data_IF_499545584068
#
_entry.id   IF_499545584068
#
_cell.length_a   1.000
_cell.length_b   1.000
_cell.length_c   1.000
_cell.angle_alpha   90.00
_cell.angle_beta   90.00
_cell.angle_gamma   90.00
#
_symmetry.space_group_name_H-M   'P 1'
#
loop_
_entity.id
_entity.type
_entity.pdbx_description
1 polymer ?
#
# COMPACT_ATOMS: atom_id res chain seq x y z
N UNK A 1 -2.88 27.10 18.23
CA UNK A 1 -3.19 27.90 16.65
C UNK A 1 -3.87 27.12 15.65
N UNK A 2 -4.79 27.50 14.87
CA UNK A 2 -5.80 26.62 14.55
C UNK A 2 -5.50 25.81 13.83
N UNK A 3 -5.80 24.68 14.21
CA UNK A 3 -5.98 23.12 13.18
C UNK A 3 -5.33 23.30 11.94
N UNK A 4 -4.21 22.54 12.05
CA UNK A 4 -3.43 22.07 11.00
C UNK A 4 -4.35 21.68 9.31
N UNK A 5 -4.02 22.95 8.47
CA UNK A 5 -4.52 23.22 7.65
C UNK A 5 -4.41 21.94 6.70
N UNK A 6 -5.32 21.08 6.65
CA UNK A 6 -5.80 20.58 5.28
C UNK A 6 -6.25 21.15 4.36
N UNK A 7 -5.72 21.42 3.52
CA UNK A 7 -6.70 22.18 2.13
C UNK A 7 -7.28 21.19 1.66
N UNK A 8 -8.61 21.47 1.29
CA UNK A 8 -9.43 20.52 0.63
C UNK A 8 -8.67 20.12 -0.73
N UNK A 9 -9.22 19.16 -0.91
CA UNK A 9 -9.10 18.38 -2.31
C UNK A 9 -10.20 18.42 -3.45
N UNK A 10 -9.85 18.89 -4.29
CA UNK A 10 -10.96 19.54 -5.29
C UNK A 10 -10.86 17.80 -6.28
N UNK A 11 -12.01 16.78 -5.98
CA UNK A 11 -11.50 15.35 -6.98
C UNK A 11 -13.07 15.45 -7.62
N UNK A 12 -12.96 15.02 -8.79
CA UNK A 12 -14.13 14.42 -9.79
C UNK A 12 -14.96 13.32 -9.08
N UNK A 13 -16.00 13.55 -9.20
CA UNK A 13 -16.79 12.30 -8.55
C UNK A 13 -17.02 10.83 -8.72
N UNK A 14 -16.22 10.97 -9.92
CA UNK A 14 -16.25 8.92 -10.89
C UNK A 14 -14.87 8.75 -9.71
N UNK A 15 -13.68 9.62 -9.75
CA UNK A 15 -12.55 9.48 -9.23
C UNK A 15 -12.91 8.61 -7.66
N UNK A 16 -13.19 9.93 -7.15
CA UNK A 16 -13.92 10.27 -5.88
C UNK A 16 -14.30 8.80 -5.14
N UNK A 17 -15.35 8.40 -6.13
CA UNK A 17 -16.15 6.92 -6.04
C UNK A 17 -15.54 5.89 -6.14
N UNK A 18 -14.42 5.54 -6.57
CA UNK A 18 -13.49 4.68 -6.45
C UNK A 18 -12.53 4.03 -5.15
N UNK A 19 -13.09 5.34 -3.95
CA UNK A 19 -12.71 5.35 -2.86
C UNK A 19 -14.52 4.52 -2.04
N UNK A 20 -14.23 3.35 -1.77
CA UNK A 20 -15.73 2.58 -1.68
C UNK A 20 -15.96 3.69 -0.15
N UNK A 21 -15.35 4.10 0.70
CA UNK A 21 -15.54 4.83 1.83
C UNK A 21 -16.42 6.19 1.79
N UNK A 22 -15.74 6.94 0.83
CA UNK A 22 -16.37 7.88 0.30
C UNK A 22 -17.60 8.05 -0.83
N UNK A 23 -17.68 7.04 -1.31
CA UNK A 23 -18.89 6.48 -2.27
C UNK A 23 -19.81 6.57 -1.28
N UNK A 24 -19.91 5.50 -0.40
CA UNK A 24 -20.80 5.20 0.84
C UNK A 24 -21.40 6.62 1.65
N UNK A 25 -20.26 7.26 2.22
CA UNK A 25 -20.47 8.32 2.56
C UNK A 25 -21.43 9.60 2.16
N UNK A 26 -21.26 9.11 0.53
CA UNK A 26 -21.74 10.25 -0.45
C UNK A 26 -23.34 9.77 -0.99
N UNK A 27 -23.79 8.20 -0.78
CA UNK A 27 -24.82 7.40 -0.73
C UNK A 27 -25.74 7.37 0.08
N UNK A 28 -24.96 7.72 1.65
CA UNK A 28 -25.93 7.94 3.00
C UNK A 28 -26.22 9.11 3.41
N UNK A 29 -24.85 10.37 2.83
CA UNK A 29 -25.61 11.54 3.57
C UNK A 29 -25.51 12.43 2.48
N UNK A 30 -25.51 12.16 1.39
CA UNK A 30 -25.59 12.90 -0.29
C UNK A 30 -24.17 13.98 -0.29
N UNK A 31 -23.86 14.64 -0.99
CA UNK A 31 -23.33 15.57 -1.46
C UNK A 31 -23.07 16.64 -0.71
N UNK A 32 -21.95 17.19 0.32
CA UNK A 32 -22.29 18.49 1.51
C UNK A 32 -21.64 19.42 0.38
N UNK A 33 -21.78 20.83 1.04
CA UNK A 33 -21.10 21.80 0.52
C UNK A 33 -19.58 21.65 1.55
N UNK A 34 -19.29 21.06 2.43
CA UNK A 34 -18.42 20.57 3.25
C UNK A 34 -17.47 19.81 2.71
N UNK A 35 -15.77 19.73 2.87
CA UNK A 35 -15.18 18.45 2.59
C UNK A 35 -15.63 17.45 3.27
N UNK A 36 -15.13 16.41 2.68
CA UNK A 36 -15.36 14.93 3.34
C UNK A 36 -14.23 14.29 3.92
N UNK A 37 -14.09 14.43 5.43
CA UNK A 37 -13.14 14.09 6.23
C UNK A 37 -12.21 13.06 6.06
N UNK A 38 -11.09 12.82 5.39
CA UNK A 38 -10.46 11.27 6.01
C UNK A 38 -8.96 11.62 6.86
N UNK A 39 -9.41 11.47 8.19
CA UNK A 39 -8.52 11.92 9.46
C UNK A 39 -7.39 10.64 9.36
N UNK A 40 -7.45 9.54 8.96
CA UNK A 40 -6.47 8.75 8.70
C UNK A 40 -5.67 8.46 7.88
N UNK A 41 -5.98 9.30 6.85
CA UNK A 41 -4.31 9.38 5.61
C UNK A 41 -4.83 11.05 5.27
N UNK A 42 -3.09 10.79 4.92
CA UNK A 42 -2.44 12.36 4.54
C UNK A 42 -2.98 13.35 3.63
N UNK A 43 -2.93 14.28 3.12
CA UNK A 43 -3.31 14.81 1.77
C UNK A 43 -2.10 13.95 1.14
N UNK A 44 -0.74 13.55 1.13
CA UNK A 44 0.19 13.39 0.47
C UNK A 44 0.03 12.02 -0.14
N UNK A 45 -0.20 11.71 1.00
CA UNK A 45 -0.80 9.72 0.35
C UNK A 45 -2.10 9.94 -0.10
N UNK A 46 -2.80 10.84 0.15
CA UNK A 46 -4.70 10.71 -0.91
C UNK A 46 -4.17 11.24 -2.41
N UNK A 47 -2.93 12.29 -2.20
CA UNK A 47 -2.86 12.42 -3.81
C UNK A 47 -1.90 11.56 -4.58
N UNK A 48 -1.15 10.43 -4.27
CA UNK A 48 -0.75 9.13 -4.59
C UNK A 48 -1.89 8.44 -4.78
N UNK A 49 -2.56 8.15 -4.01
CA UNK A 49 -3.96 7.30 -4.18
C UNK A 49 -4.96 7.94 -5.36
N UNK A 50 -5.13 8.89 -5.17
CA UNK A 50 -5.83 9.40 -6.43
C UNK A 50 -5.22 9.44 -8.11
N UNK A 51 -3.66 9.29 -7.85
CA UNK A 51 -2.86 9.18 -9.29
C UNK A 51 -2.88 7.75 -9.92
N UNK A 52 -2.88 6.76 -8.98
CA UNK A 52 -3.75 5.58 -8.92
C UNK A 52 -5.13 5.21 -9.64
N UNK A 53 -6.11 5.95 -9.14
CA UNK A 53 -7.47 5.95 -9.28
C UNK A 53 -7.72 6.57 -10.64
N UNK A 54 -7.20 7.35 -10.88
CA UNK A 54 -7.29 8.27 -11.79
C UNK A 54 -6.30 7.23 -13.44
N UNK A 55 -5.48 6.60 -13.30
CA UNK A 55 -4.73 5.72 -14.03
C UNK A 55 -5.66 4.46 -14.47
N UNK A 56 -6.51 3.83 -13.56
CA UNK A 56 -7.47 2.59 -13.54
C UNK A 56 -8.38 2.82 -13.61
N UNK A 57 -9.20 4.20 -13.44
CA UNK A 57 -10.62 4.40 -13.69
C UNK A 57 -11.91 3.99 -14.80
N UNK A 58 -10.72 3.39 -15.57
CA UNK A 58 -11.74 2.68 -16.85
C UNK A 58 -11.61 0.99 -17.08
N UNK A 59 -10.86 0.81 -15.67
CA UNK A 59 -10.31 -0.53 -15.62
C UNK A 59 -11.51 -1.24 -15.08
N UNK A 60 -11.53 -2.63 -15.20
CA UNK A 60 -12.46 -3.80 -14.59
C UNK A 60 -11.25 -4.38 -13.56
N UNK A 61 -12.28 -4.53 -11.91
CA UNK A 61 -11.62 -5.11 -11.17
C UNK A 61 -11.86 -6.56 -11.16
N UNK A 62 -10.56 -7.10 -11.49
CA UNK A 62 -10.55 -8.80 -11.71
C UNK A 62 -10.12 -9.01 -10.68
N UNK A 63 -10.49 -10.26 -9.65
CA UNK A 63 -9.67 -10.83 -8.35
C UNK A 63 -8.42 -11.26 -8.66
N UNK A 64 -7.15 -10.33 -7.97
CA UNK A 64 -5.87 -11.10 -8.14
C UNK A 64 -6.19 -12.69 -8.41
N UNK A 65 -4.97 -13.38 -9.69
CA UNK A 65 -4.83 -14.57 -9.82
C UNK A 65 -3.46 -14.73 -8.78
N UNK A 66 -3.84 -15.57 -7.78
CA UNK A 66 -2.72 -15.72 -6.20
C UNK A 66 -1.70 -16.44 -6.88
N UNK A 67 -1.75 -17.45 -7.91
CA UNK A 67 -1.08 -18.04 -8.43
C UNK A 67 0.57 -17.13 -9.51
N UNK A 68 0.30 -16.39 -9.76
CA UNK A 68 0.70 -15.36 -11.07
C UNK A 68 0.85 -13.88 -10.48
N UNK A 69 2.41 -13.56 -9.49
CA UNK A 69 3.06 -12.34 -9.61
C UNK A 69 2.84 -11.63 -10.69
N UNK A 70 2.58 -11.71 -11.84
CA UNK A 70 2.16 -10.72 -12.78
C UNK A 70 1.27 -9.22 -12.52
N UNK A 71 1.97 -8.39 -12.90
CA UNK A 71 1.54 -7.37 -12.58
C UNK A 71 2.12 -6.44 -13.88
N UNK A 72 1.49 -5.09 -13.73
CA UNK A 72 1.05 -3.92 -15.18
C UNK A 72 2.80 -3.39 -14.68
N UNK A 73 3.97 -3.24 -16.00
CA UNK A 73 4.79 -2.25 -15.71
C UNK A 73 4.31 -1.10 -15.18
N UNK A 74 3.56 -0.26 -15.18
CA UNK A 74 2.90 0.98 -14.87
C UNK A 74 2.64 0.93 -13.30
N UNK A 75 1.78 -0.51 -12.71
CA UNK A 75 1.84 -0.70 -11.10
C UNK A 75 3.55 -0.82 -10.94
N UNK A 76 3.88 -1.49 -11.51
CA UNK A 76 5.43 -1.87 -10.81
C UNK A 76 6.20 0.27 -10.79
N UNK A 77 6.17 0.41 -11.84
CA UNK A 77 6.97 1.79 -11.27
C UNK A 77 6.39 2.58 -10.34
N UNK A 78 4.89 2.96 -10.12
CA UNK A 78 4.22 3.45 -9.45
C UNK A 78 4.75 3.19 -8.23
N UNK A 79 4.32 2.01 -7.98
CA UNK A 79 5.13 0.72 -6.44
C UNK A 79 6.32 1.58 -5.83
N UNK A 80 7.44 1.28 -7.00
CA UNK A 80 8.79 1.71 -7.20
C UNK A 80 9.31 2.80 -6.84
N UNK A 81 8.72 4.00 -7.60
CA UNK A 81 8.76 5.17 -7.07
C UNK A 81 8.18 5.30 -5.58
N UNK A 82 7.66 4.54 -4.60
CA UNK A 82 6.74 5.15 -3.47
C UNK A 82 6.97 3.98 -2.42
N UNK A 83 8.23 2.95 -2.54
CA UNK A 83 9.02 1.81 -2.09
C UNK A 83 8.97 2.29 -0.78
N UNK A 84 9.69 3.37 -0.48
CA UNK A 84 9.83 3.90 1.06
C UNK A 84 8.50 3.81 1.66
N UNK A 85 7.89 4.48 1.28
CA UNK A 85 6.30 4.49 1.73
C UNK A 85 5.08 3.85 1.42
N UNK A 86 5.48 2.26 1.37
CA UNK A 86 4.25 1.10 0.24
C UNK A 86 3.80 1.06 1.96
N UNK A 87 4.22 0.80 3.22
CA UNK A 87 3.16 0.21 4.20
C UNK A 87 2.56 1.70 4.55
N UNK A 88 2.43 2.84 4.61
CA UNK A 88 1.78 3.83 4.55
C UNK A 88 0.74 3.71 3.76
N UNK A 89 1.34 3.75 2.29
CA UNK A 89 0.06 3.40 1.21
C UNK A 89 -0.83 2.35 1.64
N UNK A 90 -0.23 1.42 1.50
CA UNK A 90 -1.15 0.14 1.96
C UNK A 90 -2.04 0.13 3.01
N UNK A 91 -1.68 1.04 4.20
CA UNK A 91 -3.07 1.24 5.22
C UNK A 91 -3.60 2.11 4.83
N UNK A 92 -3.69 3.03 4.15
CA UNK A 92 -4.21 4.21 3.13
C UNK A 92 -5.26 3.49 1.96
N UNK A 93 -4.98 2.50 1.28
CA UNK A 93 -5.88 1.61 0.45
C UNK A 93 -6.66 0.76 0.87
N UNK A 94 -6.47 0.06 2.05
CA UNK A 94 -7.35 -0.68 3.32
C UNK A 94 -8.20 0.59 3.53
N UNK A 95 -8.15 1.53 4.61
CA UNK A 95 -8.80 2.23 4.94
C UNK A 95 -10.04 3.26 3.75
N UNK A 96 -8.77 3.06 3.04
CA UNK A 96 -10.38 3.81 1.68
C UNK A 96 -11.05 2.92 0.87
N UNK A 97 -10.89 1.63 1.01
CA UNK A 97 -11.60 0.61 0.93
C UNK A 97 -11.27 0.44 -0.74
N UNK A 98 -9.97 0.53 -1.22
CA UNK A 98 -9.44 0.24 -2.60
C UNK A 98 -8.61 -1.14 -2.77
N UNK A 99 -9.41 -1.80 -3.03
CA UNK A 99 -9.55 -3.20 -3.28
C UNK A 99 -8.20 -3.49 -4.34
N UNK A 100 -8.22 -2.98 -5.22
CA UNK A 100 -7.16 -3.50 -6.65
C UNK A 100 -5.75 -2.43 -6.07
N UNK A 101 -5.72 -1.53 -5.63
CA UNK A 101 -4.69 -1.03 -4.89
C UNK A 101 -3.82 -1.51 -3.97
N UNK A 102 -4.72 -2.18 -3.23
CA UNK A 102 -4.43 -2.53 -2.01
C UNK A 102 -3.66 -4.65 -2.73
N UNK A 103 -4.03 -4.97 -3.66
CA UNK A 103 -3.67 -6.18 -4.47
C UNK A 103 -2.30 -5.87 -4.63
N UNK A 104 -2.53 -5.03 -5.73
CA UNK A 104 -1.33 -4.98 -6.45
C UNK A 104 -0.54 -4.52 -5.78
N UNK A 105 -0.50 -3.66 -4.30
CA UNK A 105 0.45 -3.52 -3.50
C UNK A 105 0.85 -4.89 -2.66
N UNK A 106 0.26 -5.72 -2.25
CA UNK A 106 0.48 -6.77 -1.60
C UNK A 106 1.63 -8.03 -2.61
N UNK A 107 0.59 -7.79 -4.69
CA UNK A 107 2.12 -8.69 -5.10
C UNK A 107 3.08 -7.98 -5.13
N UNK A 108 3.37 -6.56 -5.08
CA UNK A 108 4.85 -5.67 -5.14
C UNK A 108 5.50 -6.81 -4.00
N UNK A 109 4.91 -6.23 -2.69
CA UNK A 109 5.37 -7.02 -1.66
C UNK A 109 5.92 -8.08 -1.73
N UNK A 110 5.17 -8.91 -2.75
CA UNK A 110 5.69 -10.49 -2.13
C UNK A 110 7.11 -10.56 -3.68
N UNK A 111 6.64 -9.83 -4.52
CA UNK A 111 7.65 -9.76 -5.94
C UNK A 111 8.82 -9.26 -4.48
N UNK A 112 8.78 -8.20 -4.13
CA UNK A 112 10.13 -7.69 -3.42
C UNK A 112 11.04 -8.41 -2.25
N UNK A 113 10.20 -9.47 -1.97
CA UNK A 113 10.50 -9.87 -0.48
C UNK A 113 10.89 -11.75 -0.74
N UNK A 114 10.74 -12.30 -2.76
CA UNK A 114 10.93 -13.29 -3.07
C UNK A 114 12.66 -13.18 -3.58
N UNK A 115 13.03 -14.61 -3.05
CA UNK A 115 14.67 -14.88 -2.98
C UNK A 115 15.50 -13.84 -2.17
N UNK A 116 14.83 -13.03 -1.19
CA UNK A 116 16.00 -12.35 -0.31
C UNK A 116 15.85 -13.59 0.72
N UNK A 117 16.82 -13.11 1.16
CA UNK A 117 17.16 -13.89 2.62
C UNK A 117 16.59 -13.30 4.14
N UNK A 118 16.58 -13.91 5.04
CA UNK A 118 15.97 -12.83 6.42
C UNK A 118 16.36 -11.34 6.52
N UNK A 119 17.55 -11.32 6.23
CA UNK A 119 18.36 -9.53 6.56
C UNK A 119 17.93 -9.26 5.57
N UNK A 120 17.73 -9.26 4.49
CA UNK A 120 17.14 -8.43 3.33
C UNK A 120 15.68 -8.44 3.55
N UNK A 121 14.90 -9.16 3.92
CA UNK A 121 13.28 -9.07 4.41
C UNK A 121 13.45 -8.10 5.81
N UNK A 122 13.93 -8.45 6.53
CA UNK A 122 14.03 -7.57 7.85
C UNK A 122 14.34 -6.11 7.56
N UNK A 123 15.53 -5.65 6.69
CA UNK A 123 15.38 -4.68 6.64
C UNK A 123 14.39 -3.81 5.62
N UNK A 124 13.55 -4.94 4.83
CA UNK A 124 12.65 -4.41 3.84
C UNK A 124 11.52 -3.90 4.78
N UNK A 125 11.41 -4.82 5.86
CA UNK A 125 10.01 -4.83 6.42
C UNK A 125 10.10 -3.57 7.71
N UNK A 126 11.47 -2.98 8.19
CA UNK A 126 12.42 -2.72 9.09
C UNK A 126 11.89 -3.13 10.45
N UNK A 127 12.47 -4.14 10.54
CA UNK A 127 12.00 -5.43 11.76
C UNK A 127 13.44 -5.39 12.23
N UNK A 128 13.51 -5.16 13.67
CA UNK A 128 14.87 -5.66 14.25
C UNK A 128 14.70 -6.82 14.43
N UNK A 129 16.21 -7.78 14.45
CA UNK A 129 16.18 -8.71 15.01
C UNK A 129 16.30 -9.14 16.61
N UNK A 130 15.34 -10.54 16.64
CA UNK A 130 15.15 -10.42 18.41
C UNK A 130 15.99 -11.48 18.63
N UNK A 131 16.70 -11.93 17.66
CA UNK A 131 17.53 -13.64 17.68
C UNK A 131 18.86 -12.95 18.79
N UNK A 132 19.21 -13.93 19.48
CA UNK A 132 20.22 -14.17 20.13
C UNK A 132 21.90 -14.95 19.50
N UNK A 133 22.90 -14.89 19.07
CA UNK A 133 23.75 -15.25 18.45
C UNK A 133 23.53 -16.83 18.23
N UNK A 134 23.33 -17.23 19.46
CA UNK A 134 23.18 -18.80 19.53
C UNK A 134 22.18 -19.17 18.75
N UNK A 135 20.74 -18.34 18.58
CA UNK A 135 19.50 -18.79 18.12
C UNK A 135 19.63 -18.49 16.87
N UNK A 136 19.89 -17.70 16.44
CA UNK A 136 20.97 -17.16 14.71
C UNK A 136 21.80 -18.28 13.88
N UNK A 137 22.30 -18.99 14.95
CA UNK A 137 23.49 -20.13 13.96
C UNK A 137 22.47 -21.01 14.02
N UNK A 138 21.47 -21.74 14.93
CA UNK A 138 20.81 -22.91 14.96
C UNK A 138 19.65 -23.21 14.06
N UNK A 139 19.08 -21.77 13.81
CA UNK A 139 17.94 -21.20 12.09
C UNK A 139 18.95 -21.57 11.43
N UNK A 140 20.28 -21.12 11.20
CA UNK A 140 20.81 -21.32 10.15
C UNK A 140 21.14 -22.39 10.06
N UNK A 141 21.25 -23.08 10.88
CA UNK A 141 21.74 -24.82 10.39
C UNK A 141 20.75 -25.56 9.89
N UNK A 142 19.93 -25.24 11.17
CA UNK A 142 18.07 -25.92 10.11
C UNK A 142 17.59 -25.78 8.80
N UNK A 143 18.06 -24.36 8.39
CA UNK A 143 17.46 -24.03 7.40
C UNK A 143 18.26 -23.71 6.40
N UNK A 144 19.83 -24.47 6.76
CA UNK A 144 20.79 -24.68 5.61
C UNK A 144 21.55 -23.20 4.87
N UNK A 145 20.77 -22.28 5.64
CA UNK A 145 21.86 -20.51 5.28
C UNK A 145 22.62 -20.04 6.07
N UNK A 146 23.49 -19.74 4.65
CA UNK A 146 25.03 -19.27 4.56
C UNK A 146 25.58 -18.36 5.58
N UNK A 147 26.78 -17.68 6.15
CA UNK A 147 26.99 -16.53 6.53
C UNK A 147 27.44 -15.54 5.49
N UNK A 148 26.54 -14.51 6.07
CA UNK A 148 26.60 -13.06 5.20
C UNK A 148 25.11 -13.22 4.99
N UNK A 149 24.44 -13.89 5.01
CA UNK A 149 23.16 -13.58 4.37
C UNK A 149 21.64 -13.02 5.87
N UNK A 150 22.43 -12.99 7.16
CA UNK A 150 21.63 -12.65 7.75
C UNK A 150 22.30 -11.39 8.50
#
# INVERSE_FOLDING_TARGET
>A
MPWDSTVPLMVEIPLAFQMRIVKNMVEDVGLLDEAIPLPNVSGEILKIVLEYCDKHQDDGYTEPNEETLEMEEWDREFLERHITIIFRLSIAADYLDIRPLLDVICKFIVYKTRGKNPYQNRKFFRIESDWSPEEAKQIMKENGWIEGQF
#
